data_IF_550276260747
#
_entry.id   IF_550276260747
#
_cell.length_a   1.000
_cell.length_b   1.000
_cell.length_c   1.000
_cell.angle_alpha   90.00
_cell.angle_beta   90.00
_cell.angle_gamma   90.00
#
_symmetry.space_group_name_H-M   'P 1'
#
loop_
_entity.id
_entity.type
_entity.pdbx_description
1 polymer ?
#
# COMPACT_ATOMS: atom_id res chain seq x y z
N UNK A 1 -86.66 -25.80 -16.98
CA UNK A 1 -85.53 -25.34 -15.95
C UNK A 1 -84.18 -25.10 -17.14
N UNK A 2 -83.71 -24.34 -17.76
CA UNK A 2 -82.37 -24.31 -18.38
C UNK A 2 -81.20 -23.70 -17.51
N UNK A 3 -80.29 -24.09 -17.46
CA UNK A 3 -79.06 -23.72 -16.74
C UNK A 3 -78.13 -22.79 -18.05
N UNK A 4 -77.92 -21.93 -17.24
CA UNK A 4 -76.95 -20.78 -18.15
C UNK A 4 -75.48 -21.66 -18.23
N UNK A 5 -74.65 -21.58 -19.09
CA UNK A 5 -73.53 -22.08 -19.25
C UNK A 5 -72.63 -21.39 -18.44
N UNK A 6 -71.87 -21.60 -17.34
CA UNK A 6 -70.82 -20.82 -17.19
C UNK A 6 -69.55 -20.21 -18.32
N UNK A 7 -69.87 -18.78 -18.45
CA UNK A 7 -68.57 -18.07 -18.69
C UNK A 7 -66.97 -18.03 -18.12
N UNK A 8 -66.69 -19.39 -18.48
CA UNK A 8 -65.07 -19.23 -17.73
C UNK A 8 -64.52 -18.65 -19.29
N UNK A 9 -64.18 -17.84 -19.43
CA UNK A 9 -63.29 -17.54 -20.70
C UNK A 9 -62.05 -16.59 -20.24
N UNK A 10 -61.46 -17.25 -19.07
CA UNK A 10 -60.15 -16.15 -18.35
C UNK A 10 -59.53 -15.92 -19.79
N UNK A 11 -59.59 -14.90 -20.55
CA UNK A 11 -58.31 -14.77 -21.25
C UNK A 11 -56.79 -13.80 -21.14
N UNK A 12 -56.03 -15.37 -20.32
CA UNK A 12 -54.64 -15.19 -20.12
C UNK A 12 -54.02 -14.99 -21.31
N UNK A 13 -54.30 -14.09 -22.26
CA UNK A 13 -53.30 -14.18 -23.43
C UNK A 13 -52.35 -12.44 -22.64
N UNK A 14 -51.85 -12.92 -21.93
CA UNK A 14 -50.64 -12.55 -21.43
C UNK A 14 -50.04 -12.20 -22.53
N UNK A 15 -49.19 -11.05 -23.49
CA UNK A 15 -48.82 -10.66 -24.61
C UNK A 15 -47.43 -11.68 -24.34
N UNK A 16 -47.28 -12.65 -25.25
CA UNK A 16 -45.82 -12.79 -25.48
C UNK A 16 -44.89 -12.45 -26.45
N UNK A 17 -45.39 -10.60 -26.74
CA UNK A 17 -44.13 -10.38 -27.31
C UNK A 17 -44.28 -9.25 -26.22
N UNK A 18 -44.86 -8.92 -25.38
CA UNK A 18 -44.26 -7.88 -24.25
C UNK A 18 -43.22 -8.69 -23.27
N UNK A 19 -43.53 -10.17 -23.08
CA UNK A 19 -42.48 -10.76 -22.10
C UNK A 19 -41.25 -10.85 -22.86
N UNK A 20 -40.83 -11.07 -24.45
CA UNK A 20 -40.12 -11.40 -25.17
C UNK A 20 -39.03 -9.79 -25.20
N UNK A 21 -39.73 -8.83 -25.30
CA UNK A 21 -39.19 -7.30 -25.88
C UNK A 21 -38.41 -7.10 -23.91
N UNK A 22 -39.40 -7.41 -22.82
CA UNK A 22 -38.86 -7.40 -21.68
C UNK A 22 -37.54 -8.32 -20.94
N UNK A 23 -37.71 -9.22 -21.45
CA UNK A 23 -36.19 -10.22 -21.73
C UNK A 23 -35.39 -9.26 -22.27
N UNK A 24 -35.37 -8.92 -23.36
CA UNK A 24 -34.08 -8.34 -24.02
C UNK A 24 -34.00 -6.68 -23.67
N UNK A 25 -34.86 -6.27 -22.90
CA UNK A 25 -34.72 -4.98 -21.94
C UNK A 25 -33.66 -5.14 -20.93
N UNK A 26 -33.73 -6.15 -20.13
CA UNK A 26 -33.39 -7.11 -19.05
C UNK A 26 -31.93 -7.40 -19.57
N UNK A 27 -31.67 -7.90 -20.61
CA UNK A 27 -30.39 -8.19 -21.01
C UNK A 27 -29.64 -7.23 -21.20
N UNK A 28 -30.28 -6.07 -21.78
CA UNK A 28 -29.32 -4.32 -22.40
C UNK A 28 -28.93 -3.65 -21.18
N UNK A 29 -29.96 -4.02 -19.99
CA UNK A 29 -29.62 -3.31 -18.60
C UNK A 29 -28.50 -3.99 -18.54
N UNK A 30 -28.79 -5.44 -18.29
CA UNK A 30 -27.15 -6.29 -17.84
C UNK A 30 -26.32 -5.81 -18.07
N UNK A 31 -26.08 -5.83 -19.54
CA UNK A 31 -25.46 -5.95 -20.58
C UNK A 31 -24.28 -4.08 -19.84
N UNK A 32 -24.75 -3.39 -20.01
CA UNK A 32 -24.62 -1.63 -19.80
C UNK A 32 -24.63 -1.60 -17.99
N UNK A 33 -24.91 -2.48 -17.34
CA UNK A 33 -24.35 -2.69 -15.84
C UNK A 33 -23.19 -3.13 -15.69
N UNK A 34 -22.97 -4.32 -16.42
CA UNK A 34 -21.39 -5.16 -16.46
C UNK A 34 -20.40 -4.10 -17.52
N UNK A 35 -20.79 -3.36 -18.04
CA UNK A 35 -19.60 -2.66 -18.87
C UNK A 35 -19.54 -1.53 -18.02
N UNK A 36 -20.45 -0.38 -17.23
CA UNK A 36 -20.20 0.06 -16.11
C UNK A 36 -19.40 -0.08 -15.16
N UNK A 37 -19.75 -1.65 -14.73
CA UNK A 37 -18.90 -1.90 -13.64
C UNK A 37 -17.60 -2.47 -13.85
N UNK A 38 -17.03 -2.29 -15.31
CA UNK A 38 -16.00 -3.22 -16.00
C UNK A 38 -15.14 -1.49 -16.03
N UNK A 39 -15.61 -0.23 -16.95
CA UNK A 39 -14.91 0.70 -17.07
C UNK A 39 -14.62 1.26 -15.52
N UNK A 40 -15.94 1.28 -13.86
CA UNK A 40 -15.20 1.85 -12.74
C UNK A 40 -14.21 0.92 -12.67
N UNK A 41 -14.21 0.11 -12.84
CA UNK A 41 -13.06 -0.81 -12.56
C UNK A 41 -11.80 -0.98 -13.27
N UNK A 42 -11.59 -0.44 -14.13
CA UNK A 42 -10.50 0.27 -15.22
C UNK A 42 -10.10 1.68 -14.48
N UNK A 43 -10.70 2.28 -14.40
CA UNK A 43 -10.65 3.73 -13.71
C UNK A 43 -9.99 3.65 -12.06
N UNK A 44 -10.39 2.79 -11.48
CA UNK A 44 -10.12 2.65 -10.02
C UNK A 44 -8.38 2.16 -10.05
N UNK A 45 -8.46 1.07 -11.30
CA UNK A 45 -7.04 0.14 -11.47
C UNK A 45 -5.82 0.98 -11.76
N UNK A 46 -6.44 1.95 -12.69
CA UNK A 46 -5.56 3.24 -12.88
C UNK A 46 -5.05 4.20 -12.71
N UNK A 47 -5.92 4.51 -11.60
CA UNK A 47 -6.38 5.44 -10.22
C UNK A 47 -4.63 5.04 -9.20
N UNK A 48 -4.88 3.98 -8.84
CA UNK A 48 -4.05 3.04 -8.11
C UNK A 48 -2.84 2.49 -8.62
N UNK A 49 -2.70 2.53 -9.86
CA UNK A 49 -1.32 2.63 -10.98
C UNK A 49 -0.80 3.69 -10.70
N UNK A 50 -1.10 5.19 -10.42
CA UNK A 50 -0.58 6.21 -9.91
C UNK A 50 0.18 6.04 -8.66
N UNK A 51 -0.48 5.74 -7.75
CA UNK A 51 0.30 5.32 -6.15
C UNK A 51 1.03 4.39 -6.72
N UNK A 52 1.36 3.02 -6.81
CA UNK A 52 1.96 2.48 -6.91
C UNK A 52 3.13 2.91 -7.87
N UNK A 53 3.16 3.83 -8.72
CA UNK A 53 3.99 4.34 -9.65
C UNK A 53 5.19 5.66 -8.91
N UNK A 54 4.10 5.89 -8.61
CA UNK A 54 4.58 7.37 -7.45
C UNK A 54 5.56 6.43 -6.35
N UNK A 55 4.91 5.75 -5.45
CA UNK A 55 5.72 5.04 -4.11
C UNK A 55 7.53 4.11 -4.98
N UNK A 56 6.83 3.13 -6.49
CA UNK A 56 8.55 2.72 -7.00
C UNK A 56 9.28 3.88 -7.13
N UNK A 57 8.91 4.84 -7.78
CA UNK A 57 9.76 6.35 -8.00
C UNK A 57 10.46 6.68 -6.81
N UNK A 58 10.40 6.48 -5.78
CA UNK A 58 10.62 6.91 -4.19
C UNK A 58 10.10 8.02 -3.97
N UNK A 59 8.71 8.80 -4.53
CA UNK A 59 8.02 10.05 -4.59
C UNK A 59 6.79 9.52 -3.71
N UNK A 60 7.22 9.75 -2.22
CA UNK A 60 6.15 9.69 -1.22
C UNK A 60 5.22 10.65 -0.87
N UNK A 61 5.71 11.60 -1.86
CA UNK A 61 4.69 13.21 -1.51
C UNK A 61 3.73 13.13 -2.76
N UNK A 62 4.18 12.59 -3.51
CA UNK A 62 3.29 12.32 -4.97
C UNK A 62 2.12 11.32 -4.74
N UNK A 63 2.79 10.09 -4.00
CA UNK A 63 2.17 8.64 -3.87
C UNK A 63 0.55 9.10 -2.81
N UNK A 64 1.19 10.30 -1.42
CA UNK A 64 0.46 10.39 -0.56
C UNK A 64 -0.77 11.48 -1.60
N UNK A 65 -0.22 12.08 -2.04
CA UNK A 65 -1.51 12.87 -2.99
C UNK A 65 -2.14 12.07 -4.15
N UNK A 66 -1.63 11.58 -4.66
CA UNK A 66 -2.32 10.38 -5.70
C UNK A 66 -3.62 9.69 -5.07
N UNK A 67 -3.22 9.28 -3.17
CA UNK A 67 -4.10 8.39 -2.39
C UNK A 67 -4.90 8.99 -2.00
N UNK A 68 -4.51 10.20 -1.40
CA UNK A 68 -5.78 11.19 -1.11
C UNK A 68 -6.68 11.78 -2.73
N UNK A 69 -6.44 12.01 -3.77
CA UNK A 69 -7.26 11.68 -4.69
C UNK A 69 -8.11 10.75 -5.09
N UNK A 70 -7.50 9.42 -4.83
CA UNK A 70 -7.62 8.15 -5.41
C UNK A 70 -9.03 8.10 -4.08
N UNK A 71 -8.91 8.30 -2.98
CA UNK A 71 -9.63 8.16 -1.67
C UNK A 71 -11.19 8.87 -2.00
N UNK A 72 -10.64 10.12 -2.79
CA UNK A 72 -11.95 11.07 -3.12
C UNK A 72 -12.94 10.38 -4.38
N UNK A 73 -12.03 10.07 -5.02
CA UNK A 73 -12.59 9.34 -6.08
C UNK A 73 -13.39 7.90 -6.27
N UNK A 74 -12.78 6.84 -5.42
CA UNK A 74 -13.07 5.84 -5.20
C UNK A 74 -13.43 5.14 -3.71
N UNK A 75 -13.29 5.88 -2.75
CA UNK A 75 -13.18 5.81 -1.43
C UNK A 75 -12.29 4.34 -1.12
N UNK A 76 -12.57 3.90 -0.17
CA UNK A 76 -11.39 3.16 1.08
C UNK A 76 -11.19 1.84 -0.56
N UNK A 77 -9.42 1.83 -0.13
CA UNK A 77 -8.36 0.57 -0.47
C UNK A 77 -9.56 -0.70 -0.84
N UNK A 78 -10.07 -1.69 -1.34
CA UNK A 78 -10.10 -3.05 -1.32
C UNK A 78 -8.92 -4.15 -1.07
N UNK A 79 -8.83 -5.47 -0.76
CA UNK A 79 -8.58 -6.00 -0.53
C UNK A 79 -7.42 -6.42 -1.38
N UNK A 80 -7.45 -6.04 -2.15
CA UNK A 80 -5.96 -6.46 -3.32
C UNK A 80 -5.28 -5.43 -3.69
N UNK A 81 -5.75 -3.87 -3.49
CA UNK A 81 -4.55 -2.67 -3.08
C UNK A 81 -4.33 -2.97 -1.87
N UNK A 82 -5.41 -2.74 -0.86
CA UNK A 82 -4.16 -3.18 0.65
C UNK A 82 -3.39 -4.40 0.58
N UNK A 83 -3.60 -5.71 0.25
CA UNK A 83 -2.64 -6.95 -0.19
C UNK A 83 -1.43 -6.20 -0.74
N UNK A 84 -1.23 -5.45 -2.02
CA UNK A 84 -0.54 -4.80 -2.25
C UNK A 84 0.55 -3.75 -1.69
N UNK A 85 -0.15 -3.27 -0.74
CA UNK A 85 0.51 -2.12 0.08
C UNK A 85 1.28 -3.03 1.04
N UNK A 86 0.62 -3.39 1.44
CA UNK A 86 1.40 -4.76 2.75
C UNK A 86 2.38 -5.33 1.77
N UNK A 87 2.11 -6.05 0.95
CA UNK A 87 3.63 -6.20 -0.13
C UNK A 87 5.24 -5.70 -0.09
N UNK A 88 4.50 -4.42 -0.29
CA UNK A 88 5.14 -3.41 -0.68
C UNK A 88 6.00 -3.08 0.93
N UNK A 89 4.97 -3.14 1.89
CA UNK A 89 5.66 -2.61 3.54
C UNK A 89 6.43 -4.06 3.47
N UNK A 90 6.44 -5.45 3.21
CA UNK A 90 7.44 -6.44 3.53
C UNK A 90 8.22 -6.75 2.56
N UNK A 91 8.27 -5.71 1.30
CA UNK A 91 9.81 -5.30 0.59
C UNK A 91 10.82 -4.56 0.97
N UNK A 92 10.17 -3.36 1.72
CA UNK A 92 10.98 -2.02 2.46
C UNK A 92 11.65 -2.95 3.88
N UNK A 93 10.87 -3.44 4.55
CA UNK A 93 11.19 -4.43 5.62
C UNK A 93 12.44 -5.39 5.43
N UNK A 94 11.67 -6.21 4.51
CA UNK A 94 13.40 -6.90 3.73
C UNK A 94 14.70 -6.37 3.48
N UNK A 95 13.97 -5.05 2.69
CA UNK A 95 15.55 -4.56 2.43
C UNK A 95 16.17 -3.64 3.71
N UNK A 96 15.39 -3.42 4.29
CA UNK A 96 16.37 -3.15 5.69
C UNK A 96 16.77 -3.89 6.49
N UNK A 97 16.31 -4.91 7.18
CA UNK A 97 16.94 -6.51 7.22
C UNK A 97 18.44 -6.60 6.27
N UNK A 98 18.30 -6.44 4.94
CA UNK A 98 19.48 -6.79 4.28
C UNK A 98 20.64 -5.87 4.48
N UNK A 99 20.70 -4.42 4.45
CA UNK A 99 21.64 -3.21 4.75
C UNK A 99 22.05 -3.54 6.22
N UNK A 100 20.72 -3.82 7.46
CA UNK A 100 21.26 -4.39 8.49
C UNK A 100 22.68 -5.36 8.84
N UNK A 101 22.07 -6.86 8.11
CA UNK A 101 23.41 -8.03 7.97
C UNK A 101 24.38 -7.67 7.29
N UNK A 102 24.53 -6.88 6.18
CA UNK A 102 25.62 -6.24 5.55
C UNK A 102 26.06 -5.60 6.58
N UNK A 103 25.38 -4.58 7.11
CA UNK A 103 26.99 -3.48 7.91
C UNK A 103 26.92 -4.51 9.03
N UNK A 104 26.65 -5.88 9.70
CA UNK A 104 26.83 -6.43 10.72
C UNK A 104 28.16 -7.04 10.48
N UNK A 105 27.86 -7.72 9.30
CA UNK A 105 29.21 -8.79 8.48
C UNK A 105 30.21 -7.62 8.66
N UNK A 106 30.34 -6.58 7.47
CA UNK A 106 31.58 -5.53 7.60
C UNK A 106 32.25 -5.05 8.75
N UNK A 107 31.13 -5.08 9.87
CA UNK A 107 31.74 -4.93 11.58
C UNK A 107 32.50 -5.82 11.98
N UNK A 108 32.06 -6.91 11.53
CA UNK A 108 32.13 -8.18 12.51
C UNK A 108 34.01 -8.33 11.94
N UNK A 109 34.05 -7.93 10.13
CA UNK A 109 35.39 -8.25 9.86
C UNK A 109 36.38 -6.90 10.42
N UNK A 110 36.03 -6.02 10.54
CA UNK A 110 36.69 -5.07 11.35
C UNK A 110 37.23 -5.65 12.92
N UNK A 111 36.01 -5.69 13.58
CA UNK A 111 36.26 -6.60 14.87
C UNK A 111 37.53 -7.81 14.69
N UNK A 112 37.43 -8.52 14.13
CA UNK A 112 38.72 -9.44 13.70
C UNK A 112 39.92 -8.58 13.82
N UNK A 113 39.71 -7.66 12.70
CA UNK A 113 41.22 -7.34 12.22
C UNK A 113 41.52 -6.35 13.57
N UNK A 114 40.80 -5.59 14.21
CA UNK A 114 40.95 -5.34 15.58
C UNK A 114 41.60 -6.48 16.86
N UNK A 115 41.06 -7.77 17.02
CA UNK A 115 41.80 -8.19 17.72
C UNK A 115 42.74 -8.54 17.41
N UNK A 116 43.31 -8.91 15.84
CA UNK A 116 44.55 -9.50 15.43
C UNK A 116 45.78 -8.54 16.03
N UNK A 117 44.93 -7.10 15.70
CA UNK A 117 46.36 -6.23 15.93
C UNK A 117 46.64 -5.80 17.54
N UNK A 118 45.73 -6.34 18.27
CA UNK A 118 45.94 -5.90 19.50
C UNK A 118 46.32 -7.44 19.97
N UNK A 119 45.93 -8.39 19.87
CA UNK A 119 46.61 -9.75 20.34
C UNK A 119 47.97 -10.08 19.97
N UNK A 120 47.72 -10.24 18.48
CA UNK A 120 49.11 -10.73 17.82
C UNK A 120 49.93 -9.68 17.08
N UNK A 121 49.69 -8.56 17.13
CA UNK A 121 50.80 -7.34 17.24
C UNK A 121 51.12 -7.00 18.10
N UNK A 122 50.49 -7.06 19.20
CA UNK A 122 50.94 -6.07 20.56
C UNK A 122 50.42 -4.98 20.59
N UNK A 123 49.67 -4.52 19.45
CA UNK A 123 49.45 -2.88 19.52
C UNK A 123 48.83 -2.14 20.83
N UNK A 124 49.12 -1.34 21.72
CA UNK A 124 47.85 -0.97 22.77
C UNK A 124 46.52 -0.92 22.55
N UNK A 125 45.61 -1.28 23.35
CA UNK A 125 43.97 -1.30 22.48
C UNK A 125 43.45 -0.30 22.83
N UNK A 126 44.05 1.15 23.15
CA UNK A 126 43.77 2.65 22.87
C UNK A 126 43.84 2.76 21.74
N UNK A 127 45.26 2.50 21.21
CA UNK A 127 45.58 2.51 19.63
C UNK A 127 44.70 1.79 18.45
N UNK A 128 44.78 0.69 19.05
CA UNK A 128 43.47 0.09 18.07
C UNK A 128 42.18 0.54 18.16
N UNK A 129 41.74 0.73 19.83
CA UNK A 129 40.52 1.70 19.34
C UNK A 129 39.76 3.02 18.55
N UNK A 130 40.78 3.97 18.79
CA UNK A 130 41.21 4.88 17.80
C UNK A 130 41.41 4.93 16.47
N UNK A 131 42.10 4.28 15.95
CA UNK A 131 42.04 3.37 14.88
C UNK A 131 40.68 2.56 14.18
N UNK A 132 40.43 1.76 15.07
CA UNK A 132 38.88 1.28 14.97
C UNK A 132 37.72 2.23 14.28
N UNK A 133 37.80 2.93 15.35
CA UNK A 133 36.75 4.57 15.19
C UNK A 133 36.73 5.27 13.90
N UNK A 134 38.29 5.01 13.62
CA UNK A 134 38.48 6.13 12.44
C UNK A 134 38.10 5.26 11.33
N UNK A 135 38.88 4.48 10.95
CA UNK A 135 38.43 3.22 10.06
C UNK A 135 36.74 2.89 9.41
N UNK A 136 36.15 2.72 11.07
CA UNK A 136 34.70 2.74 10.82
C UNK A 136 33.53 4.25 10.52
N UNK A 137 34.04 5.12 10.95
CA UNK A 137 33.68 6.41 10.34
C UNK A 137 33.93 6.83 9.10
N UNK A 138 35.27 6.51 8.15
CA UNK A 138 35.77 6.41 7.13
C UNK A 138 35.44 5.22 6.46
N UNK A 139 35.02 3.93 7.00
CA UNK A 139 34.53 3.14 5.85
C UNK A 139 33.04 3.53 5.02
N UNK A 140 33.42 3.30 4.01
CA UNK A 140 32.48 3.60 2.44
C UNK A 140 31.21 2.30 2.70
N UNK A 141 31.88 1.15 2.96
CA UNK A 141 30.57 0.39 2.98
C UNK A 141 29.89 0.54 4.12
N UNK A 142 30.35 0.94 5.39
CA UNK A 142 29.73 0.69 6.42
C UNK A 142 28.31 1.91 6.28
N UNK A 143 29.29 3.19 6.03
CA UNK A 143 28.21 4.30 5.93
C UNK A 143 27.45 4.05 4.90
N UNK A 144 27.50 3.20 3.43
CA UNK A 144 26.37 3.07 2.48
C UNK A 144 25.13 2.25 3.14
N UNK A 145 25.49 1.45 3.42
CA UNK A 145 24.52 0.22 4.69
C UNK A 145 23.75 1.47 5.41
N UNK A 146 24.07 2.14 6.13
CA UNK A 146 23.40 2.97 7.40
C UNK A 146 22.71 4.23 6.49
N UNK A 147 23.59 4.29 5.79
CA UNK A 147 22.58 5.52 5.12
C UNK A 147 21.29 4.62 4.19
N UNK A 148 21.58 3.94 3.81
CA UNK A 148 20.09 2.38 2.77
C UNK A 148 19.36 2.40 4.33
N UNK A 149 19.80 2.19 5.64
CA UNK A 149 18.79 1.84 6.69
C UNK A 149 17.89 3.20 7.12
N UNK A 150 19.01 4.04 7.37
CA UNK A 150 18.25 5.48 7.58
C UNK A 150 17.30 5.99 6.03
N UNK A 151 17.30 6.04 4.96
CA UNK A 151 16.31 5.69 4.03
C UNK A 151 15.43 4.75 3.86
N UNK A 152 15.43 3.73 4.18
CA UNK A 152 14.17 2.74 4.05
C UNK A 152 13.37 3.16 5.37
N UNK A 153 14.13 3.27 6.28
CA UNK A 153 13.04 3.56 7.71
C UNK A 153 12.05 5.04 7.38
N UNK A 154 12.66 5.73 6.28
CA UNK A 154 11.99 7.17 5.99
C UNK A 154 11.25 6.45 5.26
N UNK A 155 11.36 5.77 4.08
CA UNK A 155 9.85 5.02 3.32
C UNK A 155 8.98 4.17 3.95
N UNK A 156 9.38 3.75 4.97
CA UNK A 156 8.42 2.96 6.22
C UNK A 156 7.45 3.74 6.59
N UNK A 157 7.86 4.85 7.60
CA UNK A 157 7.51 5.85 7.69
C UNK A 157 6.05 6.33 6.59
N UNK A 158 6.88 7.19 5.96
CA UNK A 158 5.82 7.39 4.88
C UNK A 158 4.43 6.34 3.93
N UNK A 159 5.46 5.16 3.77
CA UNK A 159 4.40 4.37 3.74
C UNK A 159 3.22 3.94 4.86
N UNK A 160 3.32 4.10 5.91
CA UNK A 160 2.59 3.89 7.06
C UNK A 160 1.45 4.62 7.23
N UNK A 161 1.98 6.22 6.83
CA UNK A 161 1.14 7.07 6.45
C UNK A 161 -0.44 6.88 5.19
N UNK A 162 -0.02 6.66 4.15
CA UNK A 162 -0.48 6.35 2.97
C UNK A 162 -1.27 5.73 3.25
N UNK A 163 -0.68 4.34 4.30
CA UNK A 163 -1.76 3.30 4.07
C UNK A 163 -2.74 3.50 5.11
N UNK A 164 -2.41 4.03 6.20
CA UNK A 164 -3.80 5.16 7.42
C UNK A 164 -4.49 5.85 6.53
N UNK A 165 -4.19 6.73 5.31
CA UNK A 165 -4.93 7.27 4.79
C UNK A 165 -5.99 6.72 3.92
N UNK A 166 -5.36 5.89 3.11
CA UNK A 166 -5.87 4.59 2.26
C UNK A 166 -7.78 3.91 2.94
N UNK A 167 -7.22 3.97 4.47
CA UNK A 167 -8.04 2.93 5.66
C UNK A 167 -9.23 4.11 6.22
N UNK A 168 -9.08 4.83 6.50
CA UNK A 168 -10.02 5.90 7.21
C UNK A 168 -10.99 6.52 6.29
N UNK A 169 -11.95 6.77 7.03
CA UNK A 169 -13.33 7.57 6.60
C UNK A 169 -13.25 8.60 7.29
N UNK A 170 -12.45 9.81 6.05
CA UNK A 170 -12.91 11.31 6.87
C UNK A 170 -14.61 11.48 7.36
N UNK A 171 -14.62 10.85 8.69
CA UNK A 171 -16.29 11.68 9.27
C UNK A 171 -15.73 13.46 9.25
N UNK A 172 -16.16 14.12 8.28
CA UNK A 172 -16.60 14.98 7.96
C UNK A 172 -17.75 15.46 9.30
N UNK A 173 -17.75 15.58 10.06
CA UNK A 173 -18.18 16.39 11.20
C UNK A 173 -18.16 15.90 12.62
N UNK A 174 -16.62 17.29 13.15
CA UNK A 174 -16.82 17.37 14.31
C UNK A 174 -15.06 17.98 14.73
N UNK A 175 -15.06 19.04 14.43
CA UNK A 175 -13.94 19.45 15.21
C UNK A 175 -14.71 20.70 16.10
N UNK A 176 -14.44 20.27 17.71
CA UNK A 176 -14.42 21.66 18.51
C UNK A 176 -12.68 22.06 17.87
N UNK A 177 -12.56 23.21 18.58
CA UNK A 177 -11.22 23.57 18.32
C UNK A 177 -10.21 23.40 19.24
N UNK A 178 -9.59 23.71 18.07
CA UNK A 178 -7.47 23.76 18.79
C UNK A 178 -7.22 24.22 20.46
N UNK A 179 -7.48 23.01 20.59
CA UNK A 179 -7.01 22.97 22.10
C UNK A 179 -6.93 21.20 22.57
N UNK A 180 -5.72 20.57 22.47
CA UNK A 180 -5.17 20.02 23.56
C UNK A 180 -3.79 19.22 22.99
N UNK A 181 -2.66 19.87 23.36
CA UNK A 181 -1.89 19.12 24.04
C UNK A 181 -0.75 17.51 23.56
N UNK A 182 0.18 18.70 22.53
CA UNK A 182 1.51 17.79 23.23
C UNK A 182 1.43 17.03 24.21
N UNK A 183 1.60 15.26 24.45
CA UNK A 183 2.20 14.95 25.14
C UNK A 183 2.44 13.59 24.58
N UNK A 184 3.79 13.00 25.13
CA UNK A 184 4.73 11.99 24.18
C UNK A 184 4.34 11.66 22.94
#
# INVERSE_FOLDING_TARGET
>A
MRRPASISGASYRGSIFSFRRFQQFRKIIHDLKSQLTASNKANREESFEKVRVALGADDYWTAGLEMSQFEKLHGRLDNDEMQWLIEYQQHIHATIKEHIRASIVVSMEQARGDFRDWLNLGIPVEVVAAQSTKAFQKSEEIQTHLLGIKSWTRRAGFLLVIIQKGKKEFSVLRTPPLSARFLF
#
